data_IF_881897084508
#
_entry.id   IF_881897084508
#
_cell.length_a   1.000
_cell.length_b   1.000
_cell.length_c   1.000
_cell.angle_alpha   90.00
_cell.angle_beta   90.00
_cell.angle_gamma   90.00
#
_symmetry.space_group_name_H-M   'P 1'
#
loop_
_entity.id
_entity.type
_entity.pdbx_description
1 polymer ?
#
# COMPACT_ATOMS: atom_id res chain seq x y z
N UNK A 1 -4.07 48.90 -68.94
CA UNK A 1 -3.34 49.04 -67.66
C UNK A 1 -3.59 47.77 -67.44
N UNK A 2 -2.32 46.56 -67.34
CA UNK A 2 -2.81 45.17 -66.98
C UNK A 2 -1.81 44.97 -65.60
N UNK A 3 -3.38 44.57 -64.62
CA UNK A 3 -2.54 43.93 -63.51
C UNK A 3 -2.14 42.34 -63.58
N UNK A 4 -1.47 42.42 -63.29
CA UNK A 4 -0.74 40.92 -62.54
C UNK A 4 -0.88 40.51 -61.87
N UNK A 5 -1.84 39.52 -61.63
CA UNK A 5 -1.85 38.48 -60.34
C UNK A 5 -0.50 37.91 -59.79
N UNK A 6 -0.59 38.15 -58.92
CA UNK A 6 0.85 37.16 -59.13
C UNK A 6 -0.23 35.96 -57.23
N UNK A 7 0.40 34.53 -57.72
CA UNK A 7 -0.37 33.69 -57.22
C UNK A 7 0.81 33.18 -56.03
N UNK A 8 1.12 32.99 -54.90
CA UNK A 8 1.75 33.05 -54.08
C UNK A 8 1.17 31.11 -53.67
N UNK A 9 1.82 30.59 -53.84
CA UNK A 9 1.89 28.79 -53.50
C UNK A 9 2.43 28.62 -52.02
N UNK A 10 1.63 28.60 -50.91
CA UNK A 10 2.30 28.39 -49.98
C UNK A 10 2.60 26.91 -49.56
N UNK A 11 3.97 26.51 -49.47
CA UNK A 11 4.49 25.08 -49.21
C UNK A 11 4.09 24.47 -47.54
N UNK A 12 3.30 23.87 -47.37
CA UNK A 12 2.96 22.95 -46.07
C UNK A 12 4.27 21.96 -46.02
N UNK A 13 5.28 22.79 -45.22
CA UNK A 13 6.33 21.59 -44.92
C UNK A 13 6.30 20.76 -43.42
N UNK A 14 5.31 18.98 -44.18
CA UNK A 14 5.08 18.50 -42.81
C UNK A 14 6.77 17.57 -41.75
N UNK A 15 6.40 18.43 -40.82
CA UNK A 15 7.92 18.68 -39.68
C UNK A 15 7.23 16.72 -39.18
N UNK A 16 7.40 15.46 -39.66
CA UNK A 16 7.95 14.21 -39.11
C UNK A 16 8.57 14.49 -38.03
N UNK A 17 8.11 15.32 -36.63
CA UNK A 17 8.94 14.71 -35.22
C UNK A 17 9.15 13.55 -34.95
N UNK A 18 10.17 12.77 -35.18
CA UNK A 18 10.56 11.53 -34.23
C UNK A 18 10.57 12.29 -33.05
N UNK A 19 10.28 11.62 -31.97
CA UNK A 19 10.43 11.43 -30.61
C UNK A 19 11.44 10.87 -30.35
N UNK A 20 12.77 11.35 -29.95
CA UNK A 20 13.63 10.98 -29.73
C UNK A 20 13.55 10.55 -28.18
N UNK A 21 13.42 9.29 -27.91
CA UNK A 21 13.17 8.41 -26.73
C UNK A 21 14.57 9.14 -26.09
N UNK A 22 13.96 9.55 -24.75
CA UNK A 22 15.36 10.13 -23.80
C UNK A 22 15.62 8.97 -22.66
N UNK A 23 17.39 8.81 -23.19
CA UNK A 23 17.63 7.99 -22.49
C UNK A 23 17.21 8.13 -21.16
N UNK A 24 17.02 7.04 -20.10
CA UNK A 24 17.04 7.04 -18.82
C UNK A 24 17.94 7.14 -18.31
N UNK A 25 18.23 8.07 -16.98
CA UNK A 25 19.49 8.26 -16.29
C UNK A 25 19.55 6.63 -15.77
N UNK A 26 21.33 6.98 -16.00
CA UNK A 26 21.93 5.90 -15.91
C UNK A 26 22.45 5.53 -14.16
N UNK A 27 21.47 4.90 -13.36
CA UNK A 27 21.50 4.99 -11.75
C UNK A 27 19.82 4.50 -10.76
N UNK A 28 18.88 3.84 -11.90
CA UNK A 28 18.08 3.47 -11.46
C UNK A 28 18.20 1.49 -12.34
N UNK A 29 19.38 1.22 -11.64
CA UNK A 29 18.97 -0.53 -11.38
C UNK A 29 17.85 -0.58 -10.51
N UNK A 30 17.25 -0.78 -11.84
CA UNK A 30 15.67 -1.96 -11.22
C UNK A 30 16.51 -3.30 -11.10
N UNK A 31 17.07 -3.81 -10.05
CA UNK A 31 16.95 -5.09 -9.15
C UNK A 31 16.39 -5.58 -10.13
N UNK A 32 16.18 -6.78 -10.66
CA UNK A 32 15.45 -7.76 -10.65
C UNK A 32 13.91 -7.66 -10.05
N UNK A 33 12.65 -8.00 -10.72
CA UNK A 33 11.55 -8.06 -9.75
C UNK A 33 11.43 -8.50 -8.52
N UNK A 34 11.21 -7.68 -7.92
CA UNK A 34 11.02 -8.61 -6.00
C UNK A 34 10.46 -10.03 -6.54
N UNK A 35 9.97 -10.65 -7.80
CA UNK A 35 9.33 -11.25 -7.16
C UNK A 35 9.87 -12.10 -8.91
N UNK A 36 10.63 -13.34 -9.10
CA UNK A 36 11.06 -13.95 -9.92
C UNK A 36 9.98 -14.94 -10.45
N UNK A 37 9.30 -15.28 -10.85
CA UNK A 37 8.51 -15.99 -11.40
C UNK A 37 8.84 -17.61 -11.06
N UNK A 38 8.15 -18.00 -10.44
CA UNK A 38 8.24 -19.36 -9.97
C UNK A 38 8.23 -19.98 -8.55
N UNK A 39 7.45 -19.62 -7.61
CA UNK A 39 6.76 -20.40 -6.69
C UNK A 39 5.38 -20.75 -6.55
N UNK A 40 5.43 -21.69 -6.09
CA UNK A 40 3.89 -22.44 -6.08
C UNK A 40 2.94 -21.02 -5.25
N UNK A 41 1.87 -21.22 -6.19
CA UNK A 41 0.75 -20.60 -5.70
C UNK A 41 0.60 -20.57 -4.35
N UNK A 42 1.10 -21.61 -3.41
CA UNK A 42 0.43 -22.01 -2.14
C UNK A 42 0.94 -21.12 -0.97
N UNK A 43 2.64 -20.17 -1.17
CA UNK A 43 3.10 -19.30 -1.02
C UNK A 43 2.80 -17.53 -0.94
N UNK A 44 1.73 -17.72 -1.90
CA UNK A 44 1.46 -16.07 -2.69
C UNK A 44 0.09 -15.51 -1.42
N UNK A 45 0.71 -14.32 -0.81
CA UNK A 45 -0.67 -14.17 0.16
C UNK A 45 -0.60 -12.61 -0.25
N UNK A 46 -2.34 -12.06 -0.10
CA UNK A 46 -2.15 -10.19 -0.51
C UNK A 46 -3.34 -9.98 0.06
N UNK A 47 -3.81 -8.92 -0.19
CA UNK A 47 -5.24 -8.16 -0.12
C UNK A 47 -5.30 -6.70 -0.38
N UNK A 48 -6.50 -6.30 -0.88
CA UNK A 48 -6.73 -5.16 -1.64
C UNK A 48 -7.18 -4.22 0.15
N UNK A 49 -6.65 -2.95 0.17
CA UNK A 49 -7.03 -2.20 1.22
C UNK A 49 -7.40 -0.95 0.70
N UNK A 50 -8.66 -0.14 1.94
CA UNK A 50 -9.45 0.51 1.41
C UNK A 50 -10.01 1.41 2.26
N UNK A 51 -10.82 2.48 2.51
CA UNK A 51 -11.08 2.94 4.21
C UNK A 51 -12.68 2.33 4.54
N UNK A 52 -13.29 1.47 3.63
CA UNK A 52 -14.63 0.60 4.61
C UNK A 52 -14.07 -0.61 5.11
N UNK A 53 -12.86 -0.58 5.15
CA UNK A 53 -12.45 -2.08 6.01
C UNK A 53 -12.29 -1.90 7.74
N UNK A 54 -11.67 -0.17 7.30
CA UNK A 54 -11.04 -0.10 8.92
C UNK A 54 -12.27 -0.04 9.71
N UNK A 55 -11.73 -0.77 10.67
CA UNK A 55 -12.97 -0.92 12.56
C UNK A 55 -12.59 0.78 13.13
N UNK A 56 -13.56 1.26 12.93
CA UNK A 56 -13.40 2.94 13.27
C UNK A 56 -14.68 3.35 13.94
N UNK A 57 -14.33 3.65 14.87
CA UNK A 57 -15.95 4.50 15.78
C UNK A 57 -15.90 5.84 15.61
N UNK A 58 -16.47 6.56 14.89
CA UNK A 58 -16.86 7.66 14.58
C UNK A 58 -17.28 8.36 16.64
N UNK A 59 -16.58 9.92 15.87
CA UNK A 59 -16.75 10.02 17.73
C UNK A 59 -18.30 11.49 17.62
N UNK A 60 -19.17 11.42 16.54
CA UNK A 60 -19.95 12.19 16.24
C UNK A 60 -20.59 11.23 15.16
N UNK A 61 -22.81 11.17 14.68
CA UNK A 61 -22.73 10.20 13.51
C UNK A 61 -22.33 11.55 12.42
N UNK A 62 -22.47 12.60 12.52
CA UNK A 62 -21.73 13.40 11.85
C UNK A 62 -19.56 13.47 11.06
N UNK A 63 -19.51 12.59 11.88
CA UNK A 63 -17.46 13.00 11.36
C UNK A 63 -17.41 12.53 10.58
N UNK A 64 -16.76 12.56 9.84
CA UNK A 64 -15.76 11.65 8.74
C UNK A 64 -15.08 10.36 9.08
N UNK A 65 -14.89 9.41 8.62
CA UNK A 65 -14.66 8.39 8.45
C UNK A 65 -13.40 7.52 7.69
N UNK A 66 -12.86 6.65 7.82
CA UNK A 66 -11.61 5.56 6.91
C UNK A 66 -12.44 5.58 5.50
N UNK A 67 -13.86 5.20 5.37
CA UNK A 67 -14.83 4.87 4.87
C UNK A 67 -15.11 5.98 3.81
N UNK A 68 -14.87 7.15 4.16
CA UNK A 68 -15.05 8.44 3.09
C UNK A 68 -13.37 8.87 2.58
N UNK A 69 -12.70 7.89 2.88
CA UNK A 69 -11.12 8.04 1.96
C UNK A 69 -11.25 7.48 0.37
N UNK A 70 -10.78 8.18 -0.24
CA UNK A 70 -10.27 8.17 -1.66
C UNK A 70 -8.83 6.67 -2.23
N UNK A 71 -8.31 6.76 -0.42
CA UNK A 71 -7.46 5.45 -0.38
C UNK A 71 -7.57 4.67 -0.91
N UNK A 72 -6.43 3.91 -1.63
CA UNK A 72 -6.69 2.43 -1.74
C UNK A 72 -5.04 1.90 -1.57
N UNK A 73 -5.05 0.49 -1.81
CA UNK A 73 -3.74 -0.01 -1.69
C UNK A 73 -3.86 -1.14 -1.68
N UNK A 74 -2.72 -2.19 -2.06
CA UNK A 74 -2.73 -3.62 -2.08
C UNK A 74 -1.04 -3.92 -1.67
N UNK A 75 -1.77 -4.99 -0.94
CA UNK A 75 -0.35 -5.64 0.33
C UNK A 75 -0.25 -7.15 -0.25
N UNK A 76 1.00 -7.23 -0.78
CA UNK A 76 1.79 -8.55 -1.47
C UNK A 76 2.63 -8.79 -1.34
N UNK A 77 2.44 -10.49 -0.42
CA UNK A 77 3.28 -11.46 0.02
C UNK A 77 3.49 -12.50 -0.61
N UNK A 78 5.08 -12.58 -0.41
CA UNK A 78 5.72 -14.06 -1.18
C UNK A 78 6.63 -15.17 0.22
N UNK A 79 5.97 -15.88 0.40
CA UNK A 79 6.55 -16.76 1.62
C UNK A 79 7.81 -17.84 1.19
N UNK A 80 8.96 -17.61 1.61
CA UNK A 80 10.13 -18.77 0.98
C UNK A 80 9.64 -19.72 1.09
N UNK A 81 10.07 -20.95 0.47
CA UNK A 81 9.80 -22.09 0.49
C UNK A 81 9.67 -23.35 1.95
N UNK A 82 10.95 -22.80 2.55
CA UNK A 82 11.19 -23.05 3.88
C UNK A 82 10.23 -22.19 5.02
N UNK A 83 9.09 -21.17 4.87
CA UNK A 83 8.54 -20.51 5.37
C UNK A 83 9.19 -19.43 6.82
N UNK A 84 10.88 -19.40 6.51
CA UNK A 84 12.18 -18.50 7.42
C UNK A 84 11.99 -16.98 6.87
N UNK A 85 11.30 -16.96 5.72
CA UNK A 85 11.20 -15.33 5.07
C UNK A 85 10.05 -15.02 3.98
N UNK A 86 9.64 -13.61 4.28
CA UNK A 86 8.26 -13.11 3.79
C UNK A 86 8.97 -11.86 2.82
N UNK A 87 9.09 -11.99 1.65
CA UNK A 87 9.22 -10.89 0.91
C UNK A 87 7.57 -10.01 0.72
N UNK A 88 7.91 -8.79 0.75
CA UNK A 88 6.52 -7.90 0.45
C UNK A 88 6.47 -6.68 -0.20
N UNK A 89 5.50 -6.05 -1.22
CA UNK A 89 5.31 -4.96 -1.86
C UNK A 89 3.87 -4.18 -1.00
N UNK A 90 4.26 -3.22 -0.26
CA UNK A 90 3.02 -2.75 -0.13
C UNK A 90 2.68 -0.80 -1.11
N UNK A 91 1.59 -1.18 -1.72
CA UNK A 91 1.45 -0.29 -2.99
C UNK A 91 -0.15 0.79 -2.06
N UNK A 92 -0.36 1.72 -2.53
CA UNK A 92 -1.17 2.81 -2.13
C UNK A 92 -1.03 4.12 -2.96
N UNK A 93 -2.43 4.56 -3.03
CA UNK A 93 -2.23 5.24 -4.03
C UNK A 93 -3.70 6.37 -3.68
N UNK A 94 -3.99 7.06 -4.14
CA UNK A 94 -4.74 8.56 -3.78
C UNK A 94 -4.77 8.37 -2.38
N UNK A 95 -3.76 8.83 -1.19
CA UNK A 95 -3.70 8.37 -0.05
C UNK A 95 -2.70 9.77 0.39
N UNK A 96 -2.84 10.72 1.23
CA UNK A 96 -2.47 11.75 1.36
C UNK A 96 -1.37 11.40 3.06
N UNK A 97 -0.73 12.30 3.39
CA UNK A 97 0.11 12.16 4.92
C UNK A 97 0.28 10.82 5.37
N UNK A 98 1.06 9.92 4.38
CA UNK A 98 1.09 8.58 5.53
C UNK A 98 2.36 8.86 6.20
N UNK A 99 2.13 8.28 7.47
CA UNK A 99 2.86 8.21 8.81
C UNK A 99 3.48 6.43 8.70
N UNK A 100 2.72 5.65 8.91
CA UNK A 100 3.41 4.43 9.15
C UNK A 100 1.90 3.22 8.63
N UNK A 101 2.93 1.97 8.28
CA UNK A 101 2.11 0.85 8.11
C UNK A 101 2.56 -0.50 8.84
N UNK A 102 1.52 -1.22 8.97
CA UNK A 102 1.34 -2.47 9.73
C UNK A 102 0.93 -3.94 9.01
N UNK A 103 1.08 -4.83 9.44
CA UNK A 103 0.61 -6.38 9.86
C UNK A 103 -0.04 -6.25 11.27
N UNK A 104 -1.15 -6.52 11.74
CA UNK A 104 -2.00 -6.62 13.09
C UNK A 104 -2.18 -7.99 13.22
N UNK A 105 -2.21 -8.73 13.96
CA UNK A 105 -3.04 -9.87 14.57
C UNK A 105 -4.71 -9.53 14.66
N UNK A 106 -5.62 -10.22 13.90
CA UNK A 106 -7.12 -9.43 14.02
C UNK A 106 -8.12 -10.56 13.20
N UNK A 107 -9.33 -10.74 13.50
CA UNK A 107 -10.06 -11.35 12.73
C UNK A 107 -10.67 -10.36 12.33
N UNK A 108 -11.66 -10.75 10.84
CA UNK A 108 -12.30 -9.55 9.94
C UNK A 108 -13.13 -8.90 10.96
N UNK A 109 -13.02 -7.58 10.99
CA UNK A 109 -14.37 -7.05 11.52
C UNK A 109 -13.79 -6.39 13.13
N UNK A 110 -12.39 -6.63 13.58
CA UNK A 110 -11.56 -6.73 14.63
C UNK A 110 -10.19 -6.20 14.70
N UNK A 111 -10.14 -4.96 15.47
CA UNK A 111 -8.84 -4.66 15.55
C UNK A 111 -7.97 -5.20 16.80
N UNK A 112 -6.60 -5.17 16.15
CA UNK A 112 -5.96 -6.00 16.96
C UNK A 112 -4.44 -5.77 16.66
N UNK A 113 -3.74 -6.64 17.61
CA UNK A 113 -2.10 -5.75 18.17
C UNK A 113 -1.31 -6.00 16.71
N UNK A 114 -0.72 -4.88 16.58
CA UNK A 114 0.87 -4.37 15.51
C UNK A 114 1.49 -6.34 16.00
N UNK A 115 2.29 -6.68 14.97
CA UNK A 115 2.71 -7.62 15.02
C UNK A 115 4.01 -7.51 14.13
N UNK A 116 3.82 -6.71 12.92
CA UNK A 116 5.15 -6.77 12.30
C UNK A 116 4.80 -5.40 11.12
N UNK A 117 5.98 -4.28 10.97
CA UNK A 117 6.35 -3.14 10.53
C UNK A 117 6.26 -3.37 8.84
N UNK A 118 5.78 -2.78 8.33
CA UNK A 118 5.96 -2.79 6.85
C UNK A 118 6.75 -1.06 6.17
N UNK A 119 5.86 0.02 7.21
CA UNK A 119 6.64 1.59 6.94
C UNK A 119 6.45 2.03 7.95
N UNK A 120 7.36 2.96 8.87
CA UNK A 120 8.91 2.72 8.07
C UNK A 120 9.32 1.44 8.70
N UNK A 121 10.68 0.88 7.86
CA UNK A 121 10.95 -0.65 7.92
C UNK A 121 11.40 -1.12 9.01
N UNK A 122 11.08 0.45 10.14
CA UNK A 122 12.02 0.52 11.57
C UNK A 122 11.25 -0.42 12.80
N UNK A 123 11.67 -0.94 13.28
CA UNK A 123 10.85 -1.93 14.52
C UNK A 123 10.06 -0.89 15.21
N UNK A 124 9.39 -1.65 16.50
CA UNK A 124 8.35 -0.53 17.11
C UNK A 124 8.27 0.13 18.18
N UNK A 125 9.73 0.78 17.89
CA UNK A 125 10.10 2.18 18.64
C UNK A 125 10.09 2.84 18.13
N UNK A 126 9.43 2.90 16.61
CA UNK A 126 9.27 4.31 15.87
C UNK A 126 8.37 4.90 16.29
N UNK A 127 8.29 5.90 16.97
CA UNK A 127 7.29 7.07 16.85
C UNK A 127 6.27 7.65 15.46
N UNK A 128 5.44 7.69 15.33
CA UNK A 128 5.02 7.99 13.83
C UNK A 128 5.95 8.79 13.27
N UNK A 129 6.02 8.94 12.09
CA UNK A 129 6.80 9.63 11.36
C UNK A 129 6.49 11.01 11.42
N UNK A 130 7.03 12.30 10.90
CA UNK A 130 7.01 13.50 10.78
C UNK A 130 5.55 13.48 10.32
N UNK A 131 4.59 14.35 10.95
CA UNK A 131 3.55 14.50 10.10
C UNK A 131 3.63 14.79 8.97
N UNK A 132 2.61 13.91 8.33
CA UNK A 132 2.59 14.70 6.62
C UNK A 132 3.63 15.07 5.62
N UNK A 133 3.50 13.89 4.62
CA UNK A 133 4.71 14.12 3.15
C UNK A 133 3.56 14.52 1.94
N UNK A 134 2.48 14.86 2.36
CA UNK A 134 1.28 15.31 1.28
C UNK A 134 1.37 13.91 0.29
N UNK A 135 0.72 14.04 -0.93
CA UNK A 135 0.22 12.75 -2.04
C UNK A 135 1.58 11.36 -2.26
N UNK A 136 0.54 10.42 -1.71
CA UNK A 136 1.24 9.11 -1.95
C UNK A 136 0.52 8.71 -3.54
N UNK A 137 1.21 8.15 -4.25
CA UNK A 137 0.59 7.65 -5.31
C UNK A 137 1.85 6.15 -6.26
N UNK A 138 1.69 4.82 -5.75
CA UNK A 138 2.96 3.64 -5.92
C UNK A 138 2.85 3.13 -4.73
N UNK A 139 4.72 2.44 -5.05
CA UNK A 139 4.91 1.48 -4.24
C UNK A 139 5.50 2.08 -2.46
N UNK A 140 4.53 1.98 -1.66
CA UNK A 140 4.57 3.09 -0.86
C UNK A 140 6.22 2.58 0.56
N UNK A 141 6.05 0.90 1.01
CA UNK A 141 7.08 0.28 0.86
C UNK A 141 7.65 -1.18 0.08
N UNK A 142 8.48 -1.60 0.10
CA UNK A 142 8.87 -3.38 0.13
C UNK A 142 10.41 -3.58 0.92
N UNK A 143 10.27 -4.84 1.17
CA UNK A 143 11.01 -5.59 1.55
C UNK A 143 11.31 -7.22 2.20
N UNK A 144 11.77 -7.30 3.19
CA UNK A 144 11.26 -8.96 3.20
C UNK A 144 11.33 -9.14 4.48
N UNK A 145 11.04 -10.10 5.77
CA UNK A 145 11.00 -9.88 7.17
C UNK A 145 10.76 -11.76 7.00
N UNK A 146 11.56 -11.26 8.43
CA UNK A 146 11.53 -12.76 9.38
C UNK A 146 10.15 -13.25 10.16
N UNK A 147 8.92 -14.06 9.86
CA UNK A 147 7.92 -14.37 10.62
C UNK A 147 8.55 -15.41 11.97
N UNK A 148 9.65 -15.81 11.72
CA UNK A 148 9.78 -16.89 12.57
C UNK A 148 9.93 -16.26 14.46
N UNK A 149 9.45 -16.59 15.41
CA UNK A 149 8.84 -16.36 16.77
C UNK A 149 8.12 -15.32 16.55
N UNK A 150 7.26 -14.83 15.90
CA UNK A 150 6.33 -14.28 16.20
C UNK A 150 5.13 -14.85 16.40
N UNK A 151 4.07 -14.41 17.34
CA UNK A 151 3.13 -14.72 17.51
C UNK A 151 1.67 -14.31 17.55
N UNK A 152 0.58 -14.44 16.66
CA UNK A 152 -0.70 -13.84 17.53
C UNK A 152 -1.43 -14.60 18.43
N UNK A 153 -1.18 -13.36 19.30
CA UNK A 153 -1.89 -14.02 20.91
C UNK A 153 -3.51 -14.29 20.80
N UNK A 154 -3.84 -15.58 21.96
CA UNK A 154 -5.07 -15.95 21.80
C UNK A 154 -6.02 -14.92 22.28
N UNK A 155 -5.89 -13.38 22.54
CA UNK A 155 -6.90 -12.29 23.07
C UNK A 155 -7.21 -11.93 21.16
N UNK A 156 -6.52 -11.85 20.20
CA UNK A 156 -7.01 -11.06 18.89
C UNK A 156 -7.43 -12.90 17.50
N UNK A 157 -6.82 -13.56 18.23
CA UNK A 157 -7.40 -14.71 17.10
C UNK A 157 -8.33 -16.02 17.06
N UNK A 158 -7.87 -15.81 19.01
CA UNK A 158 -8.89 -17.25 19.94
C UNK A 158 -7.99 -18.39 20.16
N UNK A 159 -6.93 -18.43 19.72
CA UNK A 159 -5.41 -19.05 20.34
C UNK A 159 -4.03 -18.72 20.05
N UNK A 160 -3.08 -18.55 21.06
CA UNK A 160 -1.44 -18.12 20.40
C UNK A 160 -1.40 -18.91 19.14
N UNK A 161 -1.18 -18.65 17.81
CA UNK A 161 -0.90 -18.76 16.37
C UNK A 161 0.28 -18.01 15.97
N UNK A 162 1.59 -19.09 15.46
CA UNK A 162 2.53 -18.56 14.81
C UNK A 162 1.96 -17.59 13.47
N UNK A 163 2.73 -16.16 13.28
CA UNK A 163 2.57 -14.86 12.52
C UNK A 163 1.91 -15.83 10.88
N UNK A 164 3.11 -16.31 10.56
CA UNK A 164 2.91 -17.13 9.09
C UNK A 164 1.66 -17.81 9.06
N UNK A 165 1.01 -18.82 9.72
CA UNK A 165 -0.29 -19.42 9.83
C UNK A 165 -1.35 -18.54 10.24
N UNK A 166 -1.21 -17.64 11.35
CA UNK A 166 -2.36 -16.50 11.07
C UNK A 166 -2.58 -15.65 10.13
N UNK A 167 -1.66 -15.41 8.94
CA UNK A 167 -1.40 -15.00 7.65
C UNK A 167 -2.11 -15.55 6.40
N UNK A 168 -2.13 -16.89 7.11
CA UNK A 168 -2.35 -18.13 6.17
C UNK A 168 -3.92 -18.25 6.90
N UNK A 169 -4.55 -18.20 7.57
CA UNK A 169 -5.66 -18.15 8.15
C UNK A 169 -6.59 -17.23 7.82
N UNK A 170 -6.19 -15.83 7.40
CA UNK A 170 -7.12 -14.61 6.92
C UNK A 170 -7.33 -14.31 8.38
N UNK A 171 -6.19 -14.58 9.39
CA UNK A 171 -6.78 -13.80 11.16
C UNK A 171 -5.53 -12.53 10.79
N UNK A 172 -5.06 -12.11 10.05
CA UNK A 172 -3.89 -10.74 10.00
C UNK A 172 -4.70 -10.21 8.96
N UNK A 173 -4.40 -8.17 9.18
CA UNK A 173 -4.95 -7.55 8.04
C UNK A 173 -2.95 -6.76 7.75
N UNK A 174 -3.66 -6.12 6.61
CA UNK A 174 -2.49 -4.63 6.96
C UNK A 174 -3.27 -3.46 7.02
N UNK A 175 -2.94 -2.38 7.81
CA UNK A 175 -3.41 -1.51 7.27
C UNK A 175 -2.31 0.35 7.10
N UNK A 176 -2.54 1.30 6.68
CA UNK A 176 -2.15 2.02 6.45
C UNK A 176 -2.37 3.78 7.27
N UNK A 177 -1.82 4.39 7.99
CA UNK A 177 -2.21 5.21 9.22
C UNK A 177 -1.92 6.75 8.69
N UNK A 178 -2.17 7.65 8.07
CA UNK A 178 -2.17 9.02 7.84
C UNK A 178 -2.57 9.99 9.28
N UNK A 179 -1.70 11.35 9.14
CA UNK A 179 -1.36 12.22 10.16
C UNK A 179 -1.38 13.43 9.35
N UNK A 180 -1.82 14.49 9.15
CA UNK A 180 -1.52 15.92 8.44
C UNK A 180 -0.64 16.72 9.70
N UNK A 181 -0.49 16.70 10.82
CA UNK A 181 0.08 16.94 12.06
C UNK A 181 -0.57 17.89 12.65
N UNK A 182 -2.08 18.36 12.66
CA UNK A 182 -2.56 19.11 12.86
C UNK A 182 -3.65 18.57 13.71
N UNK A 183 -3.99 19.20 15.23
CA UNK A 183 -5.27 18.90 15.93
C UNK A 183 -6.44 19.69 15.39
N UNK A 184 -7.74 19.34 15.85
CA UNK A 184 -7.78 17.84 16.19
C UNK A 184 -7.69 16.51 15.21
N UNK A 185 -7.57 15.13 15.08
CA UNK A 185 -7.20 13.93 14.04
C UNK A 185 -8.49 13.81 14.00
N UNK A 186 -8.24 12.99 12.93
CA UNK A 186 -9.64 12.30 12.11
C UNK A 186 -10.26 12.93 11.40
N UNK A 187 -10.13 14.40 11.03
CA UNK A 187 -10.44 15.59 10.37
C UNK A 187 -10.95 15.08 9.41
N UNK A 188 -10.81 13.95 8.50
CA UNK A 188 -10.90 13.78 7.14
C UNK A 188 -9.80 12.70 6.17
N UNK A 189 -9.68 12.32 5.19
CA UNK A 189 -8.94 11.67 4.31
C UNK A 189 -7.22 12.39 4.71
N UNK A 190 -6.38 11.64 4.75
CA UNK A 190 -5.03 11.85 5.35
C UNK A 190 -4.86 12.24 6.22
N UNK A 191 -5.98 12.06 7.35
CA UNK A 191 -5.84 12.41 8.78
C UNK A 191 -6.36 11.42 9.57
N UNK A 192 -6.14 9.78 9.51
CA UNK A 192 -6.51 8.35 10.53
C UNK A 192 -5.64 8.16 11.23
N UNK A 193 -4.98 8.78 11.70
CA UNK A 193 -3.95 8.37 12.95
C UNK A 193 -4.47 6.79 13.27
N UNK A 194 -5.32 6.90 13.52
CA UNK A 194 -6.27 5.15 13.75
C UNK A 194 -6.11 3.80 12.71
N UNK A 195 -5.68 4.68 11.52
CA UNK A 195 -5.78 3.74 9.90
C UNK A 195 -7.05 4.06 8.97
N UNK A 196 -6.22 4.48 7.77
CA UNK A 196 -7.24 5.13 6.70
C UNK A 196 -7.77 3.89 6.03
N UNK A 197 -6.56 3.46 5.58
CA UNK A 197 -7.01 1.99 4.69
C UNK A 197 -6.99 1.16 5.43
N UNK A 198 -7.90 -0.56 5.01
CA UNK A 198 -7.25 -1.99 5.42
C UNK A 198 -7.20 -2.93 4.61
N UNK A 199 -7.23 -3.87 4.81
CA UNK A 199 -7.03 -5.00 4.10
C UNK A 199 -7.34 -6.27 5.18
N UNK A 200 -7.83 -7.54 5.04
CA UNK A 200 -7.31 -8.54 5.58
C UNK A 200 -7.09 -9.56 4.82
N UNK A 201 -6.00 -9.66 5.34
CA UNK A 201 -5.48 -11.12 4.49
C UNK A 201 -6.01 -12.04 4.24
N UNK A 202 -5.72 -12.55 2.91
CA UNK A 202 -6.97 -13.79 2.44
C UNK A 202 -5.77 -14.54 1.43
N UNK A 203 -6.07 -15.98 1.41
CA UNK A 203 -4.94 -16.99 0.23
C UNK A 203 -6.30 -16.94 -0.70
N UNK A 204 -5.51 -16.55 -2.11
CA UNK A 204 -5.80 -16.76 -3.35
C UNK A 204 -6.80 -18.10 -3.42
N UNK A 205 -6.87 -19.17 -2.85
CA UNK A 205 -6.97 -20.21 -3.45
C UNK A 205 -8.33 -20.60 -2.06
N UNK A 206 -8.88 -19.78 -1.55
CA UNK A 206 -10.44 -19.96 -1.09
C UNK A 206 -11.22 -18.78 -1.23
N UNK A 207 -11.88 -19.04 -2.35
CA UNK A 207 -12.53 -18.52 -3.33
C UNK A 207 -13.91 -19.85 -3.59
N UNK A 208 -14.60 -20.24 -2.45
CA UNK A 208 -15.19 -21.23 -2.55
C UNK A 208 -16.63 -20.61 -3.78
#
# INVERSE_FOLDING_TARGET
>A
MTGKRVVLYAAAALLAGCAAEQPMPAGLEFTAPLFAAGGNADFNLGTHLQGGEEVFTPATPDALTPADSRGQGQAIFRVSADGNTVDFQLIASNIDNVIMAHIHCGRPGANGPIRMWLSPVIGPTGAPGPSGSGPHDGVLAAGTFSPTGVVCPASAVGQDMPLLDAMRAGLTYVNVHTNDGVAPVNTGPGDFPGGEIRGQLDHPSVKD
#
